data_IF_031804223552
#
_entry.id   IF_031804223552
#
_cell.length_a   1.000
_cell.length_b   1.000
_cell.length_c   1.000
_cell.angle_alpha   90.00
_cell.angle_beta   90.00
_cell.angle_gamma   90.00
#
_symmetry.space_group_name_H-M   'P 1'
#
loop_
_entity.id
_entity.type
_entity.pdbx_description
1 polymer ?
#
# COMPACT_ATOMS: atom_id res chain seq x y z
N UNK A 1 28.84 -10.61 -30.79
CA UNK A 1 28.51 -9.45 -30.36
C UNK A 1 27.34 -9.06 -30.76
N UNK A 2 26.92 -9.75 -31.93
CA UNK A 2 25.54 -9.43 -33.02
C UNK A 2 24.20 -9.57 -32.26
N UNK A 3 24.15 -10.48 -31.69
CA UNK A 3 22.82 -11.36 -30.73
C UNK A 3 22.48 -10.48 -29.59
N UNK A 4 23.32 -10.14 -28.92
CA UNK A 4 22.60 -9.09 -27.49
C UNK A 4 21.71 -8.01 -28.27
N UNK A 5 22.30 -7.36 -29.27
CA UNK A 5 21.72 -6.27 -30.30
C UNK A 5 19.96 -6.71 -30.62
N UNK A 6 19.53 -7.66 -31.68
CA UNK A 6 18.39 -8.42 -31.38
C UNK A 6 17.64 -7.93 -30.23
N UNK A 7 17.88 -8.64 -29.36
CA UNK A 7 17.29 -8.51 -27.94
C UNK A 7 16.57 -7.20 -27.68
N UNK A 8 17.47 -5.87 -27.53
CA UNK A 8 17.56 -4.55 -27.18
C UNK A 8 16.28 -3.59 -28.10
N UNK A 9 16.56 -4.28 -29.52
CA UNK A 9 15.80 -3.40 -30.55
C UNK A 9 14.20 -4.06 -30.19
N UNK A 10 13.98 -5.28 -30.27
CA UNK A 10 12.82 -6.33 -29.38
C UNK A 10 12.25 -5.57 -28.31
N UNK A 11 12.82 -5.10 -27.46
CA UNK A 11 11.97 -4.70 -25.93
C UNK A 11 12.08 -3.47 -26.18
N UNK A 12 12.57 -2.43 -27.03
CA UNK A 12 12.02 -1.29 -27.15
C UNK A 12 10.57 -0.89 -27.97
N UNK A 13 9.76 -1.78 -28.51
CA UNK A 13 9.26 -2.10 -29.50
C UNK A 13 7.63 -2.38 -28.57
N UNK A 14 8.28 -3.30 -27.78
CA UNK A 14 6.84 -3.70 -27.01
C UNK A 14 6.51 -2.55 -25.94
N UNK A 15 7.49 -1.61 -25.21
CA UNK A 15 7.41 -0.80 -24.15
C UNK A 15 6.55 0.38 -24.99
N UNK A 16 6.43 0.46 -26.58
CA UNK A 16 5.82 1.62 -27.15
C UNK A 16 4.27 1.72 -27.09
N UNK A 17 3.74 0.74 -26.48
CA UNK A 17 1.92 0.50 -26.81
C UNK A 17 1.28 0.56 -25.18
N UNK A 18 1.84 0.71 -24.23
CA UNK A 18 1.16 1.11 -22.56
C UNK A 18 1.37 2.94 -22.51
N UNK A 19 1.31 3.44 -22.94
CA UNK A 19 1.33 4.87 -23.11
C UNK A 19 0.09 5.72 -22.75
N UNK A 20 -0.72 4.90 -23.42
CA UNK A 20 -2.39 5.56 -23.38
C UNK A 20 -3.22 4.45 -23.02
N UNK A 21 -3.63 4.99 -21.65
CA UNK A 21 -4.37 4.29 -20.67
C UNK A 21 -4.73 5.03 -19.22
N UNK A 22 -4.25 6.58 -19.19
CA UNK A 22 -4.73 7.11 -18.62
C UNK A 22 -4.85 8.48 -18.76
N UNK A 23 -6.27 8.71 -19.47
CA UNK A 23 -6.62 9.56 -20.28
C UNK A 23 -8.32 9.52 -20.01
N UNK A 24 -8.94 10.09 -19.06
CA UNK A 24 -10.03 10.36 -18.84
C UNK A 24 -10.90 11.15 -19.92
N UNK A 25 -11.88 10.53 -20.96
CA UNK A 25 -12.75 11.55 -21.61
C UNK A 25 -13.89 10.73 -21.99
N UNK A 26 -15.12 10.54 -21.14
CA UNK A 26 -16.24 9.89 -21.91
C UNK A 26 -16.87 10.67 -22.03
N UNK A 27 -17.46 11.76 -22.90
CA UNK A 27 -18.63 12.10 -23.23
C UNK A 27 -19.89 11.89 -23.49
N UNK A 28 -20.97 11.60 -22.98
CA UNK A 28 -22.29 11.86 -23.59
C UNK A 28 -23.56 11.60 -22.37
N UNK A 29 -23.96 12.72 -21.91
CA UNK A 29 -25.32 13.11 -22.06
C UNK A 29 -26.30 12.02 -22.06
N UNK A 30 -26.95 12.15 -20.64
CA UNK A 30 -28.69 12.00 -20.96
C UNK A 30 -29.32 12.39 -19.46
N UNK A 31 -30.20 13.41 -19.78
CA UNK A 31 -31.92 13.44 -18.86
C UNK A 31 -31.76 14.21 -17.12
N UNK A 32 -31.79 15.33 -17.35
CA UNK A 32 -32.97 16.32 -16.55
C UNK A 32 -33.45 14.92 -15.95
N UNK A 33 -33.82 15.32 -13.92
CA UNK A 33 -35.14 15.27 -13.75
C UNK A 33 -34.86 15.94 -12.47
N UNK A 34 -35.72 17.23 -12.03
CA UNK A 34 -36.30 18.06 -11.38
C UNK A 34 -36.36 18.11 -9.62
N UNK A 35 -35.65 18.38 -8.90
CA UNK A 35 -35.77 18.39 -7.91
C UNK A 35 -36.93 17.56 -6.56
N UNK A 36 -36.18 17.58 -5.22
CA UNK A 36 -36.90 17.36 -3.70
C UNK A 36 -36.11 17.43 -2.89
N UNK A 37 -36.17 18.71 -1.93
CA UNK A 37 -36.12 19.17 -0.98
C UNK A 37 -37.05 18.34 0.09
N UNK A 38 -35.93 17.26 1.15
CA UNK A 38 -36.71 17.48 2.95
C UNK A 38 -35.77 16.78 3.57
N UNK A 39 -34.75 17.74 4.52
CA UNK A 39 -35.15 17.86 5.45
C UNK A 39 -34.80 16.89 7.00
N UNK A 40 -33.59 17.34 7.25
CA UNK A 40 -33.35 16.99 8.63
C UNK A 40 -33.35 15.41 9.17
N UNK A 41 -32.23 14.61 9.14
CA UNK A 41 -32.17 13.95 11.27
C UNK A 41 -31.14 14.02 11.44
N UNK A 42 -30.69 15.29 12.14
CA UNK A 42 -29.71 15.07 13.15
C UNK A 42 -29.72 13.72 14.00
N UNK A 43 -28.56 13.16 13.95
CA UNK A 43 -28.28 12.22 15.26
C UNK A 43 -26.34 12.55 15.35
N UNK A 44 -26.55 13.38 16.15
CA UNK A 44 -25.01 13.70 16.78
C UNK A 44 -24.67 12.72 17.84
N UNK A 45 -23.58 12.51 17.81
CA UNK A 45 -22.72 12.17 19.26
C UNK A 45 -23.05 10.59 19.65
N UNK A 46 -21.42 10.10 19.40
CA UNK A 46 -20.61 8.79 20.12
C UNK A 46 -20.99 8.20 20.54
N UNK A 47 -20.67 6.72 19.72
CA UNK A 47 -19.76 6.27 20.79
C UNK A 47 -18.18 6.25 20.56
N UNK A 48 -17.06 7.10 20.81
CA UNK A 48 -16.09 6.45 21.07
C UNK A 48 -16.06 5.41 21.96
N UNK A 49 -16.03 4.34 21.19
CA UNK A 49 -14.80 3.22 21.71
C UNK A 49 -13.72 2.90 21.16
N UNK A 50 -12.76 3.62 22.61
CA UNK A 50 -11.26 3.57 22.06
C UNK A 50 -10.86 2.12 21.62
N UNK A 51 -10.27 1.90 20.47
CA UNK A 51 -9.71 0.55 19.91
C UNK A 51 -8.44 1.30 19.79
N UNK A 52 -7.58 2.11 20.13
CA UNK A 52 -6.28 2.47 19.74
C UNK A 52 -5.12 1.20 19.69
N UNK A 53 -5.74 0.05 19.59
CA UNK A 53 -4.90 -1.13 19.56
C UNK A 53 -5.39 -1.48 18.26
N UNK A 54 -6.37 -1.94 17.46
CA UNK A 54 -6.86 -2.39 16.66
C UNK A 54 -7.13 -1.29 15.35
N UNK A 55 -6.88 0.03 15.37
CA UNK A 55 -6.65 0.57 13.98
C UNK A 55 -5.01 0.21 13.39
N UNK A 56 -3.72 0.30 14.43
CA UNK A 56 -2.60 0.46 13.68
C UNK A 56 -1.95 -1.35 13.43
N UNK A 57 -2.89 -2.23 13.83
CA UNK A 57 -2.88 -3.64 13.40
C UNK A 57 -3.77 -3.73 12.33
N UNK A 58 -3.00 -4.71 11.52
CA UNK A 58 -3.80 -5.08 9.75
C UNK A 58 -4.12 -6.43 10.03
N UNK A 59 -4.04 -6.75 11.18
CA UNK A 59 -4.67 -8.10 11.93
C UNK A 59 -4.03 -9.64 11.07
N UNK A 60 -3.04 -9.62 10.73
CA UNK A 60 -2.05 -9.90 10.04
C UNK A 60 -1.01 -10.51 11.31
N UNK A 61 -0.58 -11.29 11.82
CA UNK A 61 0.25 -11.51 12.95
C UNK A 61 1.85 -10.97 12.27
N UNK A 62 2.00 -11.76 11.25
CA UNK A 62 3.94 -11.34 10.51
C UNK A 62 3.81 -9.80 9.93
N UNK A 63 2.56 -9.52 9.12
CA UNK A 63 2.30 -7.83 8.59
C UNK A 63 2.84 -7.20 9.80
N UNK A 64 2.15 -6.88 10.91
CA UNK A 64 2.01 -5.94 12.47
C UNK A 64 3.53 -6.37 12.55
N UNK A 65 4.22 -7.65 12.96
CA UNK A 65 5.15 -7.60 12.86
C UNK A 65 6.32 -7.34 12.26
N UNK A 66 6.33 -7.18 11.06
CA UNK A 66 7.30 -6.50 10.06
C UNK A 66 7.11 -5.10 10.02
N UNK A 67 6.40 -4.66 10.20
CA UNK A 67 5.94 -2.97 10.90
C UNK A 67 6.68 -2.66 12.09
N UNK A 68 6.20 -3.25 12.78
CA UNK A 68 7.04 -3.11 14.19
C UNK A 68 8.60 -2.65 14.26
N UNK A 69 9.27 -4.11 13.50
CA UNK A 69 10.57 -4.30 12.97
C UNK A 69 11.26 -3.04 12.57
N UNK A 70 10.70 -2.65 10.98
CA UNK A 70 11.00 -1.34 10.22
C UNK A 70 10.74 0.03 11.29
N UNK A 71 9.68 -0.21 12.03
CA UNK A 71 9.90 1.07 12.87
C UNK A 71 10.84 1.30 13.74
N UNK A 72 10.64 0.44 14.59
CA UNK A 72 12.23 0.19 15.30
C UNK A 72 13.80 0.68 14.86
N UNK A 73 13.57 -0.13 13.50
CA UNK A 73 14.71 0.27 12.58
C UNK A 73 14.90 0.98 11.99
N UNK A 74 14.26 2.19 12.12
CA UNK A 74 14.04 3.58 11.34
C UNK A 74 14.71 4.45 11.90
N UNK A 75 14.87 4.08 13.68
CA UNK A 75 15.41 5.31 14.62
C UNK A 75 16.59 4.74 13.77
N UNK A 76 17.48 4.02 13.57
CA UNK A 76 18.59 3.57 13.00
C UNK A 76 19.02 4.19 11.67
N UNK A 77 18.14 4.32 10.66
CA UNK A 77 18.46 5.07 9.31
C UNK A 77 18.48 6.66 9.34
N UNK A 78 19.39 7.09 8.82
CA UNK A 78 19.78 8.78 8.62
C UNK A 78 18.26 9.32 8.37
N UNK A 79 18.07 10.26 8.97
CA UNK A 79 16.40 11.08 8.76
C UNK A 79 15.94 11.41 7.51
N UNK A 80 17.36 11.22 6.73
CA UNK A 80 16.93 11.92 5.24
C UNK A 80 15.58 10.49 4.35
N UNK A 81 16.04 9.22 4.60
CA UNK A 81 14.95 8.08 4.39
C UNK A 81 13.70 7.97 5.41
N UNK A 82 13.80 8.39 6.43
CA UNK A 82 13.18 8.20 7.60
C UNK A 82 11.63 8.35 7.40
N UNK A 83 11.76 9.63 6.52
CA UNK A 83 10.12 10.26 6.14
C UNK A 83 9.39 9.28 4.84
N UNK A 84 10.25 8.77 4.00
CA UNK A 84 10.27 8.14 2.95
C UNK A 84 9.63 6.66 3.31
N UNK A 85 10.40 6.13 4.52
CA UNK A 85 10.02 4.75 4.77
C UNK A 85 8.78 4.94 5.68
N UNK A 86 8.62 5.58 6.30
CA UNK A 86 7.46 5.93 6.97
C UNK A 86 6.21 6.01 6.57
N UNK A 87 5.94 7.14 5.25
CA UNK A 87 5.08 7.14 4.56
C UNK A 87 4.72 6.10 3.46
N UNK A 88 5.66 4.75 3.01
CA UNK A 88 5.51 3.89 2.21
C UNK A 88 5.07 2.90 3.33
N UNK A 89 5.26 2.67 4.60
CA UNK A 89 4.80 1.91 5.46
C UNK A 89 3.41 2.25 5.65
N UNK A 90 3.01 3.60 6.10
CA UNK A 90 1.82 4.03 5.93
C UNK A 90 0.92 3.44 4.49
N UNK A 91 1.27 3.69 3.71
CA UNK A 91 0.49 3.21 2.02
C UNK A 91 0.21 1.36 2.21
N UNK A 92 1.40 1.05 2.89
CA UNK A 92 1.05 -1.06 3.03
C UNK A 92 0.15 -1.30 3.98
N UNK A 93 0.17 -0.23 5.30
CA UNK A 93 -0.51 -0.75 6.33
C UNK A 93 -2.38 -0.45 5.43
N UNK A 94 -2.58 0.63 5.07
CA UNK A 94 -3.89 0.82 4.55
C UNK A 94 -4.23 -0.57 3.42
N UNK A 95 -3.34 -0.45 2.22
CA UNK A 95 -3.35 -1.36 1.36
C UNK A 95 -3.95 -2.94 1.95
N UNK A 96 -3.09 -3.48 3.35
CA UNK A 96 -2.44 -4.35 3.71
C UNK A 96 -4.22 -4.77 4.45
N UNK A 97 -4.65 -3.54 4.79
CA UNK A 97 -5.80 -3.79 5.95
C UNK A 97 -7.01 -4.10 5.07
N UNK A 98 -7.26 -3.64 3.82
CA UNK A 98 -7.99 -3.76 3.09
C UNK A 98 -7.78 -5.04 2.08
N UNK A 99 -6.92 -5.71 1.97
CA UNK A 99 -6.60 -6.83 1.76
C UNK A 99 -6.79 -7.77 2.93
N UNK A 100 -6.29 -7.48 4.65
CA UNK A 100 -6.67 -8.38 5.55
C UNK A 100 -8.06 -8.60 5.67
N UNK A 101 -9.35 -7.69 5.07
CA UNK A 101 -10.35 -7.96 5.16
C UNK A 101 -11.48 -9.09 5.05
N UNK A 102 -10.22 -9.64 4.25
CA UNK A 102 -10.79 -11.31 3.89
C UNK A 102 -9.89 -12.26 4.48
N UNK A 103 -10.48 -13.51 4.69
CA UNK A 103 -9.69 -14.76 5.37
C UNK A 103 -8.44 -14.94 4.09
N UNK A 104 -8.41 -15.18 2.88
CA UNK A 104 -7.79 -15.64 1.89
C UNK A 104 -6.46 -14.44 1.99
N UNK A 105 -7.16 -13.08 2.00
CA UNK A 105 -5.82 -11.76 1.64
C UNK A 105 -5.22 -12.42 3.00
N UNK A 106 -5.76 -12.05 4.00
CA UNK A 106 -4.94 -12.80 5.46
C UNK A 106 -3.86 -13.78 4.86
N UNK A 107 -4.14 -14.84 4.56
CA UNK A 107 -3.13 -15.84 4.20
C UNK A 107 -1.89 -15.27 3.58
N UNK A 108 -2.59 -14.68 2.17
CA UNK A 108 -1.24 -14.26 1.30
C UNK A 108 -0.32 -13.45 1.64
N UNK A 109 -0.95 -12.62 2.49
CA UNK A 109 -0.46 -11.39 3.71
C UNK A 109 0.54 -12.12 4.39
N UNK A 110 0.36 -13.17 4.91
CA UNK A 110 0.67 -13.59 6.04
C UNK A 110 2.19 -14.33 4.92
N UNK A 111 2.29 -14.49 4.22
CA UNK A 111 3.56 -14.96 3.25
C UNK A 111 4.27 -14.06 2.70
N UNK A 112 3.48 -13.18 2.20
CA UNK A 112 4.19 -12.00 1.46
C UNK A 112 5.20 -10.87 2.98
N UNK A 113 4.43 -10.84 3.80
CA UNK A 113 5.01 -10.07 5.07
C UNK A 113 5.95 -10.95 5.41
N UNK A 114 6.00 -12.10 5.69
CA UNK A 114 7.25 -12.56 6.01
C UNK A 114 8.65 -12.66 4.68
N UNK A 115 8.21 -12.77 3.60
CA UNK A 115 9.26 -12.70 2.69
C UNK A 115 9.96 -10.95 2.43
N UNK A 116 8.75 -10.01 3.01
CA UNK A 116 9.31 -8.42 2.64
C UNK A 116 10.07 -8.59 4.26
N UNK A 117 10.13 -9.05 5.50
CA UNK A 117 10.91 -9.62 6.84
C UNK A 117 12.31 -9.67 6.08
N UNK A 118 12.50 -10.63 5.40
CA UNK A 118 13.32 -11.38 5.23
C UNK A 118 14.37 -10.56 3.88
N UNK A 119 13.09 -9.54 3.22
CA UNK A 119 14.15 -8.65 2.14
C UNK A 119 14.93 -7.48 2.98
N UNK A 120 13.65 -6.79 4.22
CA UNK A 120 14.22 -5.79 4.47
C UNK A 120 15.33 -6.07 5.52
N UNK A 121 15.45 -7.59 5.98
CA UNK A 121 16.32 -7.88 7.50
C UNK A 121 17.64 -7.71 6.67
N UNK A 122 18.15 -7.79 4.80
CA UNK A 122 18.55 -7.87 4.03
C UNK A 122 19.33 -6.73 4.18
N UNK A 123 18.25 -6.05 3.55
CA UNK A 123 18.32 -4.43 3.37
C UNK A 123 18.69 -3.30 4.13
N UNK A 124 17.93 -3.57 5.36
CA UNK A 124 18.04 -3.00 6.98
C UNK A 124 19.27 -3.52 7.67
N UNK A 125 19.83 -4.74 7.51
CA UNK A 125 20.90 -5.16 8.24
C UNK A 125 22.08 -4.34 8.33
N UNK A 126 22.26 -3.35 7.06
CA UNK A 126 23.24 -2.89 6.74
C UNK A 126 22.77 -1.68 7.75
N UNK A 127 22.13 -0.98 8.36
CA UNK A 127 21.95 -0.07 8.72
C UNK A 127 21.88 -0.35 10.66
N UNK A 128 22.63 -1.60 10.99
CA UNK A 128 22.77 -2.22 12.32
C UNK A 128 20.89 -2.69 12.53
N UNK A 129 19.80 -2.88 11.82
CA UNK A 129 18.87 -3.51 12.08
C UNK A 129 18.98 -5.06 12.32
N UNK A 130 18.57 -5.66 13.44
CA UNK A 130 18.79 -6.82 13.52
C UNK A 130 17.66 -7.71 14.41
N UNK A 131 16.87 -8.23 13.68
CA UNK A 131 15.77 -9.09 14.16
C UNK A 131 15.48 -10.24 13.36
#
# INVERSE_FOLDING_TARGET
>A
MTTKMTFLLALCLVTGMLMIACGGAADNTATTNTATTNTATTNTTTTTTTTTTSADKIGVAECDEYIAKVETCLGKVPAAGQAAVKSSLDMMRKAWRDAAATPQGKAGLATGCKAALDQAKTTMGSYGCSW
#
